data_IF_881296371696
#
_entry.id   IF_881296371696
#
_cell.length_a   1.000
_cell.length_b   1.000
_cell.length_c   1.000
_cell.angle_alpha   90.00
_cell.angle_beta   90.00
_cell.angle_gamma   90.00
#
_symmetry.space_group_name_H-M   'P 1'
#
loop_
_entity.id
_entity.type
_entity.pdbx_description
1 polymer ?
#
# COMPACT_ATOMS: atom_id res chain seq x y z
N UNK A 1 47.31 5.15 37.63
CA UNK A 1 47.50 6.10 36.14
C UNK A 1 48.07 4.78 35.76
N UNK A 2 46.96 3.89 35.10
CA UNK A 2 47.36 3.12 33.51
C UNK A 2 46.26 1.72 33.18
N UNK A 3 45.23 2.10 33.67
CA UNK A 3 44.20 1.30 33.23
C UNK A 3 43.41 1.57 31.95
N UNK A 4 44.10 3.02 31.33
CA UNK A 4 43.20 3.54 30.14
C UNK A 4 43.89 3.14 28.81
N UNK A 5 45.11 2.87 28.28
CA UNK A 5 45.73 2.30 27.39
C UNK A 5 45.17 0.92 27.59
N UNK A 6 44.92 0.05 28.00
CA UNK A 6 44.56 -1.47 27.49
C UNK A 6 43.02 -1.36 26.83
N UNK A 7 42.21 -0.54 27.20
CA UNK A 7 40.42 -0.51 26.17
C UNK A 7 41.00 -0.18 24.99
N UNK A 8 41.70 1.04 24.61
CA UNK A 8 42.33 1.30 23.62
C UNK A 8 42.53 0.80 22.57
N UNK A 9 43.69 -0.22 22.82
CA UNK A 9 43.88 -1.02 22.42
C UNK A 9 42.89 -2.45 22.38
N UNK A 10 42.23 -2.98 22.68
CA UNK A 10 41.18 -4.28 22.58
C UNK A 10 40.01 -3.77 21.76
N UNK A 11 39.98 -2.10 21.85
CA UNK A 11 38.85 -1.71 20.74
C UNK A 11 39.15 -1.48 19.52
N UNK A 12 40.44 -1.28 19.12
CA UNK A 12 41.60 -0.76 18.04
C UNK A 12 41.54 -2.65 17.51
N UNK A 13 41.58 -3.82 18.11
CA UNK A 13 41.75 -5.01 17.58
C UNK A 13 40.53 -5.53 17.11
N UNK A 14 39.00 -5.13 18.35
CA UNK A 14 38.14 -5.66 17.67
C UNK A 14 37.75 -4.99 16.33
N UNK A 15 38.03 -3.48 15.83
CA UNK A 15 37.88 -2.71 14.85
C UNK A 15 38.04 -3.69 13.76
N UNK A 16 39.71 -3.25 13.76
CA UNK A 16 40.08 -4.36 12.50
C UNK A 16 39.86 -5.48 12.08
N UNK A 17 39.52 -6.47 13.34
CA UNK A 17 38.82 -7.71 13.12
C UNK A 17 37.03 -7.45 12.56
N UNK A 18 36.57 -6.75 12.88
CA UNK A 18 35.53 -6.21 11.97
C UNK A 18 35.23 -5.76 10.58
N UNK A 19 36.65 -5.09 10.10
CA UNK A 19 36.94 -4.31 9.30
C UNK A 19 37.15 -5.43 8.17
N UNK A 20 37.69 -6.32 8.24
CA UNK A 20 38.54 -7.81 8.15
C UNK A 20 36.99 -9.02 7.53
N UNK A 21 36.37 -8.67 8.61
CA UNK A 21 35.30 -9.45 8.19
C UNK A 21 34.27 -9.01 7.38
N UNK A 22 34.11 -7.29 7.11
CA UNK A 22 33.20 -7.26 6.17
C UNK A 22 34.19 -7.25 4.86
N UNK A 23 34.93 -6.94 4.55
CA UNK A 23 35.75 -7.02 3.69
C UNK A 23 36.16 -8.33 3.12
N UNK A 24 35.69 -9.54 3.27
CA UNK A 24 35.85 -10.77 3.21
C UNK A 24 34.48 -10.95 2.77
N UNK A 25 33.36 -10.63 3.31
CA UNK A 25 31.80 -10.73 3.20
C UNK A 25 31.56 -10.24 1.39
N UNK A 26 32.13 -8.97 1.55
CA UNK A 26 31.99 -7.74 0.35
C UNK A 26 32.54 -8.95 -0.80
N UNK A 27 33.80 -9.37 -0.74
CA UNK A 27 34.60 -10.65 -2.06
C UNK A 27 33.71 -11.01 -2.11
N UNK A 28 32.90 -12.11 -0.83
CA UNK A 28 32.48 -13.28 -1.00
C UNK A 28 30.41 -12.99 -1.91
N UNK A 29 30.44 -12.01 -1.58
CA UNK A 29 29.01 -11.64 -2.07
C UNK A 29 28.29 -10.91 -2.87
N UNK A 30 30.01 -9.58 -2.96
CA UNK A 30 29.93 -8.46 -3.95
C UNK A 30 29.39 -7.37 -2.73
N UNK A 31 29.89 -5.93 -3.43
CA UNK A 31 29.51 -4.51 -2.86
C UNK A 31 28.10 -4.74 -2.52
N UNK A 32 28.05 -4.27 -1.16
CA UNK A 32 26.81 -4.08 -0.76
C UNK A 32 26.07 -4.93 0.14
N UNK A 33 26.80 -6.27 0.15
CA UNK A 33 25.92 -7.30 0.87
C UNK A 33 26.00 -7.27 1.94
N UNK A 34 27.11 -6.60 2.78
CA UNK A 34 27.18 -6.19 4.29
C UNK A 34 27.49 -4.19 4.06
N UNK A 35 26.97 -3.38 5.12
CA UNK A 35 27.32 -1.94 4.92
C UNK A 35 26.74 -1.52 6.37
N UNK A 36 27.39 -0.77 7.02
CA UNK A 36 26.89 -0.19 8.43
C UNK A 36 25.67 0.82 8.01
N UNK A 37 24.65 0.86 8.62
CA UNK A 37 23.56 1.73 8.37
C UNK A 37 23.53 3.03 8.52
N UNK A 38 24.61 3.66 9.24
CA UNK A 38 24.68 5.26 9.52
C UNK A 38 25.46 5.67 8.03
N UNK A 39 26.19 4.72 7.37
CA UNK A 39 27.03 5.38 5.93
C UNK A 39 26.00 5.53 4.56
N UNK A 40 24.38 4.53 5.10
CA UNK A 40 23.84 4.91 3.71
C UNK A 40 22.26 5.80 4.93
N UNK A 41 22.27 6.81 5.00
CA UNK A 41 21.04 7.34 5.56
C UNK A 41 19.80 7.19 5.44
N UNK A 42 18.41 6.77 5.51
CA UNK A 42 17.61 5.93 5.37
C UNK A 42 17.20 7.03 4.04
N UNK A 43 17.10 6.32 2.65
CA UNK A 43 16.82 7.41 1.45
C UNK A 43 15.23 7.50 1.74
N UNK A 44 14.36 8.17 1.79
CA UNK A 44 13.50 8.56 1.41
C UNK A 44 12.84 7.33 0.81
N UNK A 45 11.82 6.58 0.93
CA UNK A 45 10.99 5.63 0.78
C UNK A 45 10.41 5.88 -1.05
N UNK A 46 10.51 5.86 -2.15
CA UNK A 46 9.65 5.83 -3.14
C UNK A 46 8.65 5.49 -2.82
N UNK A 47 7.13 6.02 -3.45
CA UNK A 47 6.21 5.12 -3.52
C UNK A 47 4.70 5.46 -4.39
N UNK A 48 4.06 5.13 -4.67
CA UNK A 48 2.92 5.32 -5.73
C UNK A 48 1.59 5.78 -4.83
N UNK A 49 1.29 7.06 -5.17
CA UNK A 49 -0.34 7.18 -4.68
C UNK A 49 -1.19 6.53 -5.19
N UNK A 50 -2.22 6.06 -4.53
CA UNK A 50 -3.74 5.35 -4.21
C UNK A 50 -4.59 5.78 -5.22
N UNK A 51 -4.05 7.14 -5.50
CA UNK A 51 -5.21 8.08 -6.19
C UNK A 51 -6.03 8.44 -5.41
N UNK A 52 -6.37 8.38 -4.03
CA UNK A 52 -7.01 8.77 -3.21
C UNK A 52 -5.87 9.61 -2.12
N UNK A 53 -5.98 11.14 -1.69
CA UNK A 53 -5.70 11.90 -1.03
C UNK A 53 -5.41 11.50 0.49
N UNK A 54 -6.90 10.79 0.98
CA UNK A 54 -7.27 10.49 2.09
C UNK A 54 -6.03 8.96 2.31
N UNK A 55 -6.08 8.29 1.41
CA UNK A 55 -5.09 6.97 1.85
C UNK A 55 -3.89 7.16 1.40
N UNK A 56 -3.32 8.09 0.79
CA UNK A 56 -2.07 8.60 0.52
C UNK A 56 -1.16 9.16 1.95
N UNK A 57 -2.02 9.64 2.73
CA UNK A 57 -1.89 10.78 4.12
C UNK A 57 -2.26 9.65 5.29
N UNK A 58 -3.36 8.59 5.13
CA UNK A 58 -3.13 7.10 5.91
C UNK A 58 -1.47 6.58 5.83
N UNK A 59 -1.39 6.14 4.72
CA UNK A 59 -0.17 5.53 4.67
C UNK A 59 1.11 5.98 5.26
N UNK A 60 1.11 7.05 5.01
CA UNK A 60 2.56 8.41 5.92
C UNK A 60 3.66 8.36 5.20
N UNK A 61 3.11 7.72 3.86
CA UNK A 61 4.89 8.30 2.90
C UNK A 61 4.41 9.15 1.59
N UNK A 62 2.91 8.99 1.30
CA UNK A 62 2.44 9.37 0.16
C UNK A 62 1.70 8.77 -0.68
N UNK A 63 1.90 7.19 -0.48
CA UNK A 63 1.54 6.53 -1.18
C UNK A 63 1.77 4.69 -0.98
N UNK A 64 1.67 3.53 -1.95
CA UNK A 64 2.23 2.12 -1.60
C UNK A 64 3.58 2.28 -1.54
N UNK A 65 4.38 1.99 -1.08
CA UNK A 65 5.87 2.01 -0.87
C UNK A 65 6.28 1.21 -2.08
N UNK A 66 7.02 1.62 -2.73
CA UNK A 66 8.42 0.96 -3.54
C UNK A 66 9.13 -0.40 -3.36
N UNK A 67 9.31 -1.74 -4.11
CA UNK A 67 10.04 -2.79 -3.26
C UNK A 67 9.45 -3.04 -2.90
N UNK A 68 7.73 -3.14 -2.81
CA UNK A 68 7.38 -4.28 -1.37
C UNK A 68 5.86 -4.88 -1.75
N UNK A 69 5.44 -5.83 -1.19
CA UNK A 69 4.45 -6.47 -1.25
C UNK A 69 3.32 -5.86 -0.56
N UNK A 70 2.13 -5.36 -1.24
CA UNK A 70 1.11 -5.00 -0.39
C UNK A 70 -0.48 -6.13 -0.80
N UNK A 71 -1.19 -6.07 0.34
CA UNK A 71 -2.37 -6.28 0.06
C UNK A 71 -3.57 -5.96 0.80
N UNK A 72 -4.10 -5.95 -0.78
CA UNK A 72 -5.94 -5.28 -0.37
C UNK A 72 -6.78 -6.20 -0.39
N UNK A 73 -7.88 -6.23 1.20
CA UNK A 73 -8.25 -7.40 1.44
C UNK A 73 -9.55 -6.40 1.40
N UNK A 74 -11.04 -7.39 1.37
CA UNK A 74 -12.28 -6.81 1.67
C UNK A 74 -12.80 -7.31 1.29
N UNK A 75 -14.47 -7.13 1.96
CA UNK A 75 -15.37 -7.94 1.05
C UNK A 75 -15.75 -7.53 -0.52
N UNK A 76 -17.00 -8.54 -0.92
CA UNK A 76 -16.83 -8.70 -2.56
C UNK A 76 -17.47 -6.77 -2.64
N UNK A 77 -17.42 -6.43 -3.84
CA UNK A 77 -17.98 -5.22 -4.24
C UNK A 77 -17.79 -4.09 -3.45
N UNK A 78 -16.30 -4.09 -2.75
CA UNK A 78 -15.65 -3.02 -1.60
C UNK A 78 -15.20 -2.37 -2.37
N UNK A 79 -14.86 -2.41 -3.48
CA UNK A 79 -13.46 -1.34 -4.37
C UNK A 79 -11.89 -2.08 -4.20
N UNK A 80 -11.73 -3.37 -4.31
CA UNK A 80 -10.44 -3.87 -4.11
C UNK A 80 -9.87 -3.43 -5.57
N UNK A 81 -10.30 -4.16 -6.34
CA UNK A 81 -9.94 -3.82 -8.00
C UNK A 81 -10.10 -2.46 -8.16
N UNK A 82 -11.09 -1.74 -8.28
CA UNK A 82 -10.74 -0.02 -8.64
C UNK A 82 -9.90 0.32 -7.87
N UNK A 83 -9.43 -0.05 -6.69
CA UNK A 83 -8.28 0.80 -5.86
C UNK A 83 -7.14 0.64 -6.42
N UNK A 84 -6.94 -0.76 -6.63
CA UNK A 84 -5.42 -1.87 -7.47
C UNK A 84 -5.37 -0.67 -8.80
N UNK A 85 -6.55 -0.52 -9.68
CA UNK A 85 -6.46 -0.03 -10.99
C UNK A 85 -6.39 1.56 -10.44
N UNK A 86 -6.81 2.28 -9.84
CA UNK A 86 -5.89 3.85 -9.44
C UNK A 86 -4.36 3.82 -9.36
N UNK A 87 -4.05 2.72 -8.72
CA UNK A 87 -2.39 2.58 -8.02
C UNK A 87 -1.67 2.14 -9.28
N UNK A 88 -2.43 1.28 -10.50
CA UNK A 88 -1.94 0.88 -11.43
C UNK A 88 -1.76 2.70 -12.53
N UNK A 89 -3.05 3.44 -12.42
CA UNK A 89 -3.09 4.40 -13.60
C UNK A 89 -2.56 5.68 -13.16
N UNK A 90 -2.38 5.54 -11.39
CA UNK A 90 -0.77 6.73 -10.68
C UNK A 90 0.38 6.00 -11.33
N UNK A 91 1.16 4.73 -11.35
CA UNK A 91 2.37 4.21 -11.76
C UNK A 91 2.58 4.91 -13.02
N UNK A 92 1.70 4.65 -13.72
CA UNK A 92 1.47 5.18 -15.56
C UNK A 92 1.74 6.26 -15.83
N UNK A 93 0.82 7.10 -15.31
CA UNK A 93 1.25 8.84 -15.27
C UNK A 93 2.41 8.97 -14.92
N UNK A 94 3.18 8.55 -14.20
CA UNK A 94 4.60 8.67 -13.68
C UNK A 94 5.57 7.58 -14.86
N UNK A 95 4.55 7.60 -15.90
CA UNK A 95 6.06 6.34 -17.16
C UNK A 95 6.32 5.27 -16.56
N UNK A 96 5.61 4.66 -15.76
CA UNK A 96 6.28 3.06 -15.08
C UNK A 96 5.57 2.14 -15.37
N UNK A 97 5.97 0.98 -16.07
CA UNK A 97 5.47 0.01 -16.16
C UNK A 97 4.48 -0.93 -15.20
N UNK A 98 2.89 -1.46 -16.17
CA UNK A 98 2.17 -2.00 -15.25
C UNK A 98 1.94 -3.50 -15.40
N UNK A 99 1.65 -4.48 -14.88
CA UNK A 99 0.76 -5.72 -14.92
C UNK A 99 -0.12 -5.89 -14.01
N UNK A 100 -1.01 -6.88 -14.86
CA UNK A 100 -2.34 -7.03 -14.06
C UNK A 100 -2.43 -8.78 -14.32
N UNK A 101 -2.33 -9.68 -12.91
CA UNK A 101 -2.84 -10.84 -13.28
C UNK A 101 -4.06 -11.43 -12.79
N UNK A 102 -5.15 -11.37 -13.82
CA UNK A 102 -6.30 -11.54 -13.85
C UNK A 102 -6.74 -13.26 -13.66
N UNK A 103 -6.72 -13.74 -12.50
CA UNK A 103 -7.18 -14.67 -12.04
C UNK A 103 -8.01 -15.22 -11.96
N UNK A 104 -8.85 -14.21 -11.50
CA UNK A 104 -10.30 -14.09 -11.31
C UNK A 104 -11.12 -14.09 -12.59
N UNK A 105 -10.02 -13.78 -13.57
CA UNK A 105 -10.86 -13.87 -15.38
C UNK A 105 -12.09 -12.53 -15.55
N UNK A 106 -12.37 -11.60 -14.54
CA UNK A 106 -13.02 -10.74 -14.80
C UNK A 106 -12.58 -9.16 -15.18
N UNK A 107 -11.42 -8.65 -15.21
CA UNK A 107 -10.42 -7.61 -15.44
C UNK A 107 -11.73 -7.01 -16.89
N UNK A 108 -12.40 -5.89 -16.58
CA UNK A 108 -13.19 -5.20 -17.66
C UNK A 108 -12.18 -3.61 -18.02
N UNK A 109 -11.77 -3.65 -18.91
CA UNK A 109 -10.81 -3.04 -19.73
C UNK A 109 -11.53 -1.89 -20.04
N UNK A 110 -12.62 -1.86 -20.10
CA UNK A 110 -13.52 -0.58 -20.52
C UNK A 110 -13.85 0.48 -19.03
N UNK A 111 -13.99 -0.34 -18.20
CA UNK A 111 -13.85 0.33 -16.97
C UNK A 111 -12.32 0.70 -16.75
N UNK A 112 -11.24 -0.03 -16.40
CA UNK A 112 -9.81 0.13 -16.30
C UNK A 112 -9.53 1.41 -17.00
N UNK A 113 -10.02 1.60 -18.39
CA UNK A 113 -9.70 2.94 -19.09
C UNK A 113 -10.48 4.32 -18.57
N UNK A 114 -11.91 3.92 -18.38
CA UNK A 114 -11.86 5.07 -17.56
C UNK A 114 -11.70 5.46 -15.77
N UNK A 115 -11.21 4.67 -14.98
CA UNK A 115 -10.25 5.35 -14.06
C UNK A 115 -8.68 5.77 -14.54
N UNK A 116 -8.87 5.82 -15.82
CA UNK A 116 -7.25 6.38 -16.11
C UNK A 116 -5.88 5.42 -16.37
N UNK A 117 -6.27 4.14 -16.59
CA UNK A 117 -5.48 3.38 -16.92
C UNK A 117 -5.18 3.19 -18.17
N UNK A 118 -3.98 3.40 -18.32
CA UNK A 118 -3.77 3.19 -20.44
C UNK A 118 -3.50 2.03 -20.46
N UNK A 119 -5.09 1.05 -21.21
CA UNK A 119 -4.81 -0.29 -21.47
C UNK A 119 -3.96 -1.00 -22.21
N UNK A 120 -3.76 0.29 -23.27
CA UNK A 120 -2.32 -0.43 -24.83
C UNK A 120 -0.88 -0.79 -23.92
N UNK A 121 -0.79 0.05 -23.08
CA UNK A 121 0.53 -0.28 -22.04
C UNK A 121 0.18 -1.07 -20.85
N UNK A 122 -0.59 -1.88 -20.70
CA UNK A 122 -1.16 -2.56 -19.39
C UNK A 122 -0.67 -3.97 -19.87
N UNK A 123 0.01 -4.48 -19.46
CA UNK A 123 0.65 -6.54 -19.07
C UNK A 123 -0.54 -6.92 -18.64
N UNK A 124 -1.39 -8.24 -18.92
CA UNK A 124 -2.48 -8.63 -18.85
C UNK A 124 -2.22 -10.48 -18.66
N UNK A 125 -2.30 -10.87 -17.71
CA UNK A 125 -2.49 -12.61 -17.63
C UNK A 125 -3.28 -13.32 -17.23
N UNK A 126 -3.78 -14.13 -17.53
CA UNK A 126 -5.28 -15.12 -17.47
C UNK A 126 -4.71 -16.02 -17.21
N UNK A 127 -3.62 -16.50 -15.90
CA UNK A 127 -3.32 -17.94 -15.76
C UNK A 127 -4.55 -19.30 -15.77
N UNK A 128 -3.48 -20.26 -16.22
CA UNK A 128 -4.52 -22.00 -16.15
C UNK A 128 -4.26 -21.83 -14.82
N UNK A 129 -3.45 -21.84 -13.69
CA UNK A 129 -2.82 -21.92 -12.44
C UNK A 129 -2.52 -21.01 -11.78
N UNK A 130 -2.06 -21.06 -10.31
CA UNK A 130 -1.94 -19.94 -9.34
C UNK A 130 -0.18 -20.52 -9.15
N UNK A 131 0.27 -21.52 -9.58
CA UNK A 131 1.57 -22.14 -9.34
C UNK A 131 2.47 -21.40 -10.97
N UNK A 132 1.43 -21.27 -11.97
CA UNK A 132 1.75 -20.25 -13.39
C UNK A 132 2.01 -18.81 -12.90
N UNK A 133 0.56 -18.43 -12.62
CA UNK A 133 0.69 -16.93 -12.07
C UNK A 133 1.36 -16.75 -11.43
N UNK A 134 2.41 -17.21 -10.33
CA UNK A 134 3.25 -16.80 -9.11
C UNK A 134 4.41 -16.86 -10.06
N UNK A 135 4.84 -17.92 -10.76
CA UNK A 135 6.24 -17.81 -11.91
C UNK A 135 6.03 -16.23 -12.74
N UNK A 136 5.31 -15.77 -13.50
CA UNK A 136 4.63 -15.10 -14.39
C UNK A 136 4.90 -13.88 -13.18
N UNK A 137 4.96 -13.89 -12.23
CA UNK A 137 4.84 -12.57 -11.22
C UNK A 137 6.37 -12.12 -11.32
N UNK A 138 7.22 -13.87 -10.90
CA UNK A 138 8.16 -13.77 -10.68
C UNK A 138 9.70 -13.33 -11.94
N UNK A 139 8.69 -13.73 -12.99
CA UNK A 139 9.72 -13.34 -14.32
C UNK A 139 9.32 -11.82 -14.50
N UNK A 140 8.31 -11.33 -14.13
CA UNK A 140 8.44 -9.63 -14.74
C UNK A 140 8.92 -8.74 -13.45
N UNK A 141 9.05 -9.53 -12.41
CA UNK A 141 10.02 -8.43 -11.53
C UNK A 141 11.07 -8.95 -11.64
N UNK A 142 12.02 -10.18 -11.96
CA UNK A 142 13.09 -10.23 -12.34
C UNK A 142 13.26 -9.71 -13.67
N UNK A 143 12.42 -9.06 -14.42
CA UNK A 143 13.11 -8.26 -15.81
C UNK A 143 13.89 -6.87 -15.07
N UNK A 144 13.39 -6.57 -14.05
CA UNK A 144 13.99 -4.94 -12.96
C UNK A 144 12.56 -4.11 -14.17
N UNK A 145 11.51 -4.47 -15.22
CA UNK A 145 11.10 -3.46 -15.93
C UNK A 145 9.79 -3.06 -15.44
N UNK A 146 9.19 -3.65 -14.38
CA UNK A 146 7.70 -2.91 -13.79
C UNK A 146 7.74 -2.70 -12.59
N UNK A 147 6.81 -1.42 -12.71
CA UNK A 147 6.69 -0.61 -11.56
C UNK A 147 6.30 -1.10 -10.23
N UNK A 148 4.58 -1.80 -10.74
CA UNK A 148 3.35 -2.12 -10.31
C UNK A 148 2.80 -3.55 -10.73
N UNK A 149 2.88 -4.69 -9.69
CA UNK A 149 2.42 -5.66 -10.48
C UNK A 149 0.97 -6.13 -9.42
N UNK A 150 -0.23 -6.26 -9.74
CA UNK A 150 -1.39 -6.53 -8.96
C UNK A 150 -1.83 -7.91 -9.66
N UNK A 151 -2.18 -8.76 -8.24
CA UNK A 151 -2.62 -10.16 -8.67
C UNK A 151 -4.09 -10.03 -8.26
N UNK A 152 -5.03 -10.82 -8.90
CA UNK A 152 -6.57 -10.78 -8.70
C UNK A 152 -6.73 -12.01 -9.24
N UNK A 153 -7.39 -12.47 -7.98
CA UNK A 153 -7.24 -12.65 -6.46
C UNK A 153 -6.11 -13.43 -6.01
N UNK A 154 -5.72 -13.82 -4.94
CA UNK A 154 -5.30 -14.54 -3.82
C UNK A 154 -5.92 -15.65 -4.22
N UNK A 155 -7.39 -15.59 -3.75
CA UNK A 155 -8.17 -16.80 -3.57
C UNK A 155 -8.74 -17.65 -4.91
N UNK A 156 -7.83 -17.06 -6.14
CA UNK A 156 -8.65 -17.82 -7.40
C UNK A 156 -7.08 -17.99 -7.90
N UNK A 157 -5.48 -18.05 -6.93
CA UNK A 157 -4.60 -19.09 -7.35
C UNK A 157 -4.66 -20.41 -6.62
N UNK A 158 -5.92 -21.01 -7.97
CA UNK A 158 -5.67 -22.43 -7.32
C UNK A 158 -4.70 -22.87 -7.91
N UNK A 159 -4.00 -24.35 -7.12
CA UNK A 159 -2.80 -25.31 -7.26
C UNK A 159 -3.17 -25.74 -8.36
N UNK A 160 -2.26 -26.29 -9.44
CA UNK A 160 -2.47 -27.28 -10.45
C UNK A 160 -3.58 -28.53 -10.39
N UNK A 161 -3.07 -29.03 -8.87
CA UNK A 161 -3.69 -30.52 -8.27
C UNK A 161 -4.39 -30.45 -7.93
N UNK A 162 -5.13 -29.60 -7.41
CA UNK A 162 -6.57 -28.94 -7.48
C UNK A 162 -7.48 -28.46 -8.63
N UNK A 163 -6.65 -28.51 -9.18
CA UNK A 163 -8.08 -28.01 -10.77
C UNK A 163 -7.72 -29.39 -11.58
N UNK A 164 -6.36 -30.19 -11.64
CA UNK A 164 -6.65 -31.80 -12.15
C UNK A 164 -7.15 -32.77 -10.96
N UNK A 165 -7.24 -32.03 -9.96
CA UNK A 165 -8.29 -33.56 -9.16
C UNK A 165 -9.91 -33.29 -9.43
N UNK A 166 -10.66 -34.31 -8.95
CA UNK A 166 -12.35 -33.60 -8.97
C UNK A 166 -12.65 -33.10 -8.00
N UNK A 167 -13.92 -32.75 -8.19
CA UNK A 167 -14.91 -31.79 -7.20
C UNK A 167 -14.97 -32.71 -5.93
N UNK A 168 -14.46 -32.17 -5.15
CA UNK A 168 -14.51 -32.61 -3.44
C UNK A 168 -13.16 -33.43 -3.03
N UNK A 169 -12.21 -33.68 -3.75
CA UNK A 169 -10.84 -34.12 -3.15
C UNK A 169 -10.07 -33.14 -2.18
N UNK A 170 -9.28 -33.55 -1.12
CA UNK A 170 -9.00 -33.20 -0.36
C UNK A 170 -7.67 -32.63 -0.38
N UNK A 171 -7.90 -31.13 -0.93
CA UNK A 171 -6.11 -30.41 -0.62
C UNK A 171 -6.13 -29.48 0.45
N UNK A 172 -5.66 -30.23 1.54
CA UNK A 172 -5.27 -29.68 2.77
C UNK A 172 -4.61 -28.53 2.96
N UNK A 173 -4.52 -27.55 2.17
CA UNK A 173 -3.64 -26.35 2.81
C UNK A 173 -2.51 -26.00 1.98
N UNK A 174 -2.88 -26.81 0.62
CA UNK A 174 -2.09 -26.73 -0.77
C UNK A 174 -1.71 -24.79 -1.49
N UNK A 175 -3.35 -24.22 -1.22
CA UNK A 175 -2.90 -22.65 -1.40
C UNK A 175 -1.90 -22.14 -0.68
N UNK A 176 -2.13 -22.38 0.80
CA UNK A 176 -0.94 -21.79 1.50
C UNK A 176 0.33 -22.18 1.29
N UNK A 177 0.79 -23.59 1.22
CA UNK A 177 2.14 -23.74 0.87
C UNK A 177 2.58 -23.42 -0.28
N UNK A 178 1.76 -23.38 -1.42
CA UNK A 178 2.12 -22.29 -2.68
C UNK A 178 2.41 -21.31 -2.66
N UNK A 179 2.18 -20.74 -1.68
CA UNK A 179 1.54 -18.36 -1.12
C UNK A 179 2.93 -19.13 -0.61
N UNK A 180 3.28 -19.41 0.84
CA UNK A 180 4.45 -19.47 1.41
C UNK A 180 6.02 -19.67 0.85
N UNK A 181 6.03 -20.34 -0.41
CA UNK A 181 6.79 -20.42 -1.18
C UNK A 181 7.33 -19.93 -1.53
N UNK A 182 6.06 -19.21 -2.77
CA UNK A 182 6.27 -18.13 -3.56
C UNK A 182 7.17 -16.74 -3.01
N UNK A 183 6.22 -16.03 -2.01
CA UNK A 183 6.39 -15.44 -1.22
C UNK A 183 8.07 -15.35 -0.43
N UNK A 184 8.83 -16.26 0.03
CA UNK A 184 9.39 -16.55 0.84
C UNK A 184 10.76 -15.81 -0.68
N UNK A 185 10.29 -16.25 -1.79
CA UNK A 185 11.64 -16.08 -2.96
C UNK A 185 11.06 -14.53 -3.52
N UNK A 186 9.70 -14.01 -3.50
CA UNK A 186 9.28 -13.09 -4.23
C UNK A 186 9.88 -11.57 -3.38
N UNK A 187 9.92 -11.67 -2.49
CA UNK A 187 9.91 -10.46 -1.29
C UNK A 187 11.97 -9.88 -1.57
N UNK A 188 12.68 -10.83 -1.86
CA UNK A 188 13.98 -10.41 -2.07
C UNK A 188 13.76 -9.80 -3.52
N UNK A 189 13.03 -10.42 -4.42
CA UNK A 189 13.31 -10.17 -5.79
C UNK A 189 12.44 -8.72 -6.16
N UNK A 190 11.09 -8.60 -5.33
CA UNK A 190 10.55 -7.41 -5.72
C UNK A 190 11.09 -6.22 -4.67
N UNK A 191 11.56 -6.37 -3.97
CA UNK A 191 13.02 -5.30 -3.02
C UNK A 191 13.88 -5.01 -4.00
N UNK A 192 14.84 -6.27 -4.79
CA UNK A 192 15.60 -5.26 -5.40
C UNK A 192 15.23 -4.62 -6.86
N UNK A 193 14.37 -4.94 -7.34
CA UNK A 193 13.37 -4.34 -8.89
C UNK A 193 12.51 -2.90 -8.20
N UNK A 194 12.54 -2.72 -7.04
CA UNK A 194 12.10 -1.40 -6.72
C UNK A 194 10.22 -1.31 -7.43
N UNK A 195 9.55 -2.87 -7.34
CA UNK A 195 8.19 -2.97 -7.94
C UNK A 195 7.25 -2.99 -6.76
N UNK A 196 6.08 -2.68 -6.72
CA UNK A 196 5.19 -2.87 -6.14
C UNK A 196 4.39 -3.93 -6.37
N UNK A 197 4.33 -5.22 -5.29
CA UNK A 197 3.93 -6.52 -5.71
C UNK A 197 2.32 -5.85 -5.08
N UNK A 198 1.03 -6.11 -5.61
CA UNK A 198 -0.01 -5.65 -4.70
C UNK A 198 -1.15 -7.11 -5.03
N UNK A 199 -1.22 -8.00 -4.01
CA UNK A 199 -2.38 -8.90 -3.55
C UNK A 199 -3.72 -8.62 -3.40
N UNK A 200 -4.79 -8.65 -4.25
CA UNK A 200 -5.81 -8.67 -3.78
C UNK A 200 -6.63 -9.77 -3.34
N UNK A 201 -7.45 -9.53 -2.02
CA UNK A 201 -7.69 -10.85 -1.48
C UNK A 201 -9.23 -10.62 -0.83
N UNK A 202 -9.86 -12.02 -0.11
CA UNK A 202 -11.46 -12.06 -0.47
C UNK A 202 -11.31 -12.31 0.78
N UNK A 203 -12.17 -11.88 1.94
CA UNK A 203 -12.64 -12.62 3.42
C UNK A 203 -13.01 -13.73 3.31
N UNK A 204 -13.06 -14.70 4.12
CA UNK A 204 -14.05 -15.71 4.88
C UNK A 204 -14.07 -15.44 6.21
N UNK A 205 -14.67 -16.76 6.96
CA UNK A 205 -14.90 -16.76 8.25
C UNK A 205 -14.45 -18.13 8.88
N UNK A 206 -13.85 -17.89 9.65
CA UNK A 206 -13.40 -18.95 10.16
C UNK A 206 -14.42 -19.61 10.93
N UNK A 207 -14.67 -20.68 11.00
CA UNK A 207 -15.52 -21.72 11.60
C UNK A 207 -15.09 -21.72 13.05
N UNK A 208 -16.21 -22.05 14.03
CA UNK A 208 -15.52 -22.34 15.45
C UNK A 208 -15.30 -20.42 16.40
N UNK A 209 -14.63 -19.48 16.00
CA UNK A 209 -14.16 -18.66 16.42
C UNK A 209 -15.67 -18.02 17.29
N UNK A 210 -15.86 -17.98 18.79
CA UNK A 210 -17.11 -17.60 18.84
C UNK A 210 -16.30 -16.31 20.08
N UNK A 211 -15.31 -16.30 19.99
CA UNK A 211 -15.04 -14.89 20.48
C UNK A 211 -13.60 -13.98 19.62
N UNK A 212 -13.92 -12.48 19.46
CA UNK A 212 -12.95 -11.67 18.81
C UNK A 212 -13.55 -11.92 17.09
N UNK A 213 -12.87 -11.78 16.60
CA UNK A 213 -13.05 -11.18 14.95
C UNK A 213 -12.92 -12.44 14.09
N UNK A 214 -13.65 -13.52 13.42
CA UNK A 214 -13.41 -14.81 12.78
C UNK A 214 -13.18 -14.33 11.67
N UNK A 215 -13.10 -12.99 10.80
CA UNK A 215 -12.71 -12.67 9.30
C UNK A 215 -11.01 -13.10 9.31
N UNK A 216 -11.45 -13.66 7.87
CA UNK A 216 -9.93 -14.36 7.81
C UNK A 216 -9.60 -14.15 6.52
N UNK A 217 -8.54 -14.07 6.15
CA UNK A 217 -8.02 -13.81 4.18
C UNK A 217 -7.71 -15.17 4.13
N UNK A 218 -7.79 -15.64 2.56
CA UNK A 218 -7.40 -16.53 1.81
C UNK A 218 -5.92 -16.73 1.77
N UNK A 219 -5.29 -17.96 1.50
CA UNK A 219 -4.12 -17.96 1.08
C UNK A 219 -2.82 -18.73 2.44
N UNK A 220 -3.99 -19.01 3.78
CA UNK A 220 -3.01 -19.35 4.96
C UNK A 220 -2.66 -17.65 5.60
N UNK A 221 -1.27 -18.35 6.05
CA UNK A 221 -1.04 -16.45 7.04
C UNK A 221 0.33 -16.28 6.42
N UNK A 222 0.92 -16.53 5.61
CA UNK A 222 2.59 -16.32 5.04
C UNK A 222 2.31 -14.93 4.37
N UNK A 223 1.25 -14.72 3.62
CA UNK A 223 0.85 -13.14 2.92
C UNK A 223 0.66 -12.19 4.03
N UNK A 224 0.51 -12.06 5.07
CA UNK A 224 0.38 -11.67 6.01
C UNK A 224 1.74 -11.22 6.89
N UNK A 225 2.19 -12.24 6.89
CA UNK A 225 3.91 -11.57 7.29
C UNK A 225 4.87 -11.18 6.31
N UNK A 226 4.89 -11.47 4.86
CA UNK A 226 5.26 -10.90 3.97
C UNK A 226 5.18 -9.40 3.54
N UNK A 227 3.58 -9.00 3.53
CA UNK A 227 3.14 -7.90 3.02
C UNK A 227 3.60 -7.10 4.02
N UNK A 228 4.37 -5.75 3.59
CA UNK A 228 4.58 -4.64 4.29
C UNK A 228 3.24 -3.63 4.81
N UNK A 229 2.44 -3.79 3.92
CA UNK A 229 1.08 -2.73 3.68
C UNK A 229 0.01 -3.83 4.08
N UNK A 230 -0.97 -3.55 4.57
CA UNK A 230 -2.12 -4.71 4.36
C UNK A 230 -3.97 -3.47 4.60
N UNK A 231 -4.23 -3.41 3.77
CA UNK A 231 -5.58 -2.55 3.59
C UNK A 231 -6.56 -3.29 3.76
N UNK A 232 -7.61 -2.79 4.82
CA UNK A 232 -9.02 -3.36 4.91
C UNK A 232 -9.84 -2.43 3.89
N UNK A 233 -10.29 -2.53 3.15
CA UNK A 233 -11.29 -1.95 2.42
C UNK A 233 -12.96 -2.57 2.40
N UNK A 234 -13.72 -1.43 2.88
CA UNK A 234 -14.98 -2.04 2.86
C UNK A 234 -15.68 -0.80 2.60
N UNK A 235 -17.13 -1.18 1.70
CA UNK A 235 -18.27 -0.57 1.65
C UNK A 235 -18.84 0.02 2.84
N UNK A 236 -19.09 1.55 3.08
CA UNK A 236 -19.72 1.94 4.48
C UNK A 236 -21.57 2.56 4.06
N UNK A 237 -21.68 2.97 2.76
CA UNK A 237 -22.92 3.38 2.83
C UNK A 237 -23.15 3.65 0.75
N UNK A 238 -24.23 3.55 0.93
CA UNK A 238 -24.40 3.86 -0.96
C UNK A 238 -25.12 5.22 -0.74
N UNK A 239 -24.38 5.73 -2.12
CA UNK A 239 -24.54 7.15 -2.99
C UNK A 239 -25.37 7.23 -3.51
N UNK A 240 -26.53 8.22 -3.43
CA UNK A 240 -27.86 8.00 -4.20
C UNK A 240 -27.71 9.74 -4.64
N UNK A 241 -28.08 9.29 -6.17
CA UNK A 241 -28.99 10.41 -6.76
C UNK A 241 -30.35 10.47 -7.38
N UNK A 242 -31.08 11.04 -6.07
CA UNK A 242 -32.34 10.81 -6.15
C UNK A 242 -32.84 9.36 -5.83
N UNK A 243 -33.35 8.49 -6.64
CA UNK A 243 -33.77 7.24 -6.37
C UNK A 243 -32.92 6.39 -7.15
N UNK A 244 -31.65 6.47 -7.90
CA UNK A 244 -30.47 5.96 -8.36
C UNK A 244 -29.03 5.96 -7.40
N UNK A 245 -28.68 4.66 -6.89
CA UNK A 245 -27.46 4.32 -6.69
C UNK A 245 -26.37 4.48 -8.01
N UNK A 246 -25.62 5.69 -7.43
CA UNK A 246 -24.49 6.10 -8.01
C UNK A 246 -22.73 5.62 -7.43
N UNK A 247 -22.90 5.40 -6.51
CA UNK A 247 -21.71 4.84 -5.85
C UNK A 247 -22.09 4.60 -4.19
N UNK A 248 -20.33 3.96 -3.78
CA UNK A 248 -20.47 3.64 -2.18
C UNK A 248 -19.20 4.42 -1.78
N UNK A 249 -19.56 5.53 -0.67
CA UNK A 249 -18.67 5.75 0.35
C UNK A 249 -17.78 4.47 0.66
N UNK A 250 -16.39 4.71 0.90
CA UNK A 250 -15.66 3.89 0.94
C UNK A 250 -14.98 3.99 2.12
N UNK A 251 -14.34 2.58 2.68
CA UNK A 251 -13.84 3.07 4.23
C UNK A 251 -12.27 2.35 3.78
N UNK A 252 -11.02 2.71 3.88
CA UNK A 252 -9.93 1.89 3.92
C UNK A 252 -8.87 1.98 5.39
N UNK A 253 -8.89 1.38 6.13
CA UNK A 253 -8.19 1.02 7.43
C UNK A 253 -6.47 -0.05 6.85
N UNK A 254 -5.64 1.01 7.50
CA UNK A 254 -4.34 0.13 7.39
C UNK A 254 -3.79 -0.30 8.20
N UNK A 255 -4.34 -1.47 8.30
CA UNK A 255 -4.43 -2.63 9.58
C UNK A 255 -2.63 -3.25 9.47
N UNK A 256 -2.10 -2.68 8.58
CA UNK A 256 -0.35 -3.02 8.12
C UNK A 256 0.00 -2.12 7.75
N UNK A 257 1.16 -1.13 8.45
CA UNK A 257 1.99 -0.63 8.16
C UNK A 257 3.55 -0.78 8.33
N UNK A 258 4.36 -1.35 7.71
CA UNK A 258 5.97 -1.65 8.08
C UNK A 258 6.83 -0.16 7.73
N UNK A 259 6.13 1.29 7.11
CA UNK A 259 6.69 2.17 6.58
C UNK A 259 6.49 3.47 7.48
N UNK A 260 5.27 3.43 8.13
CA UNK A 260 5.02 4.40 8.92
C UNK A 260 4.08 3.78 10.01
N UNK A 261 3.55 4.88 10.96
CA UNK A 261 2.77 4.23 11.96
C UNK A 261 1.18 3.38 11.49
N UNK A 262 1.07 2.31 11.93
CA UNK A 262 -0.34 1.22 11.18
C UNK A 262 -1.77 2.24 11.56
N UNK A 263 -2.66 1.48 11.64
CA UNK A 263 -4.53 1.99 11.98
C UNK A 263 -5.02 3.08 12.09
N UNK A 264 -4.68 4.05 10.82
CA UNK A 264 -4.56 5.11 10.12
C UNK A 264 -6.02 4.59 9.07
N UNK A 265 -7.24 5.38 8.98
CA UNK A 265 -7.84 5.15 8.31
C UNK A 265 -8.03 6.41 7.60
N UNK A 266 -8.74 6.07 5.89
CA UNK A 266 -9.20 6.64 4.95
C UNK A 266 -10.67 6.89 4.64
N UNK A 267 -10.95 7.98 4.56
CA UNK A 267 -12.64 7.82 3.84
C UNK A 267 -12.79 8.08 2.37
N UNK A 268 -13.67 7.74 1.67
CA UNK A 268 -13.69 8.75 0.15
C UNK A 268 -14.88 7.91 -0.45
N UNK A 269 -15.41 8.50 -1.75
CA UNK A 269 -16.10 7.76 -2.12
C UNK A 269 -15.81 7.35 -3.59
N UNK A 270 -16.18 6.04 -3.76
CA UNK A 270 -16.09 5.44 -5.00
C UNK A 270 -17.34 5.84 -6.00
N UNK A 271 -17.63 6.64 -7.21
CA UNK A 271 -18.46 6.60 -7.86
C UNK A 271 -18.53 5.56 -9.02
N UNK A 272 -19.75 4.96 -9.64
CA UNK A 272 -19.27 4.11 -10.45
C UNK A 272 -19.50 4.62 -11.64
N UNK A 273 -18.25 4.07 -12.59
CA UNK A 273 -17.93 4.45 -14.09
C UNK A 273 -16.49 5.63 -14.16
N UNK A 274 -16.59 6.07 -12.78
CA UNK A 274 -15.69 6.87 -12.49
C UNK A 274 -14.21 6.95 -11.91
N UNK A 275 -14.26 5.75 -10.43
CA UNK A 275 -13.73 5.90 -9.98
C UNK A 275 -13.53 6.66 -8.27
N UNK A 276 -12.65 6.44 -7.88
CA UNK A 276 -12.06 7.18 -6.23
C UNK A 276 -12.76 8.86 -6.38
N UNK A 277 -13.46 9.16 -5.84
CA UNK A 277 -13.58 11.19 -6.38
C UNK A 277 -12.69 11.17 -5.63
N UNK A 278 -11.75 11.68 -6.22
CA UNK A 278 -10.93 13.00 -5.65
C UNK A 278 -11.06 14.49 -5.17
N UNK A 279 -11.81 14.81 -6.38
CA UNK A 279 -12.66 15.91 -6.71
C UNK A 279 -13.47 16.40 -4.69
N UNK A 280 -14.26 14.85 -4.55
CA UNK A 280 -14.99 14.78 -3.34
C UNK A 280 -14.05 14.91 -2.26
N UNK A 281 -12.86 14.10 -1.94
CA UNK A 281 -11.96 14.37 -1.18
C UNK A 281 -11.51 16.00 -0.90
N UNK A 282 -11.17 16.43 -1.77
CA UNK A 282 -10.59 18.05 -1.90
C UNK A 282 -11.56 18.67 -1.08
N UNK A 283 -12.88 19.16 -1.51
CA UNK A 283 -14.09 19.19 -1.05
C UNK A 283 -14.40 19.18 0.59
N UNK A 284 -14.16 17.91 0.92
CA UNK A 284 -14.13 17.35 2.21
C UNK A 284 -13.75 17.63 3.09
N UNK A 285 -11.98 17.57 2.89
CA UNK A 285 -10.48 18.03 3.28
C UNK A 285 -10.78 19.59 3.35
N UNK A 286 -10.99 19.98 2.07
CA UNK A 286 -11.01 21.95 2.00
C UNK A 286 -12.38 22.55 3.47
N UNK A 287 -13.00 21.98 3.85
CA UNK A 287 -14.09 22.16 5.03
C UNK A 287 -13.10 22.01 6.16
N UNK A 288 -12.78 20.71 6.24
CA UNK A 288 -12.09 19.81 7.29
C UNK A 288 -10.83 20.92 7.93
N UNK A 289 -10.15 21.06 6.90
CA UNK A 289 -9.07 22.64 7.43
C UNK A 289 -9.44 23.49 6.97
N UNK A 290 -10.17 24.03 7.14
CA UNK A 290 -10.58 25.75 6.95
C UNK A 290 -9.95 26.55 5.49
N UNK A 291 -9.86 25.23 4.61
CA UNK A 291 -9.83 26.04 3.35
C UNK A 291 -11.25 26.26 2.48
N UNK A 292 -12.07 25.63 2.96
CA UNK A 292 -13.29 25.72 2.35
C UNK A 292 -14.52 26.23 3.08
N UNK A 293 -15.35 27.46 3.51
CA UNK A 293 -16.01 27.86 4.13
C UNK A 293 -17.28 26.76 3.59
N UNK A 294 -18.07 26.38 5.06
CA UNK A 294 -19.33 25.51 4.60
C UNK A 294 -20.38 26.23 5.50
N UNK A 295 -21.11 27.33 4.89
CA UNK A 295 -22.13 27.85 5.48
C UNK A 295 -23.59 27.45 5.05
N UNK A 296 -24.11 26.82 6.01
CA UNK A 296 -25.27 25.71 5.56
C UNK A 296 -25.17 25.15 4.95
N UNK A 297 -25.90 24.85 3.36
CA UNK A 297 -25.67 24.25 2.56
C UNK A 297 -24.68 24.58 1.32
N UNK A 298 -23.84 25.87 1.83
CA UNK A 298 -23.59 26.59 0.89
C UNK A 298 -21.44 26.25 0.86
N UNK A 299 -21.02 26.53 0.07
CA UNK A 299 -19.15 26.10 -0.16
C UNK A 299 -18.84 27.50 -0.54
N UNK A 300 -17.45 27.80 -0.13
CA UNK A 300 -16.72 28.82 -0.95
C UNK A 300 -15.44 28.40 -0.68
N UNK A 301 -14.92 29.44 -1.16
CA UNK A 301 -13.25 29.06 -1.65
C UNK A 301 -12.69 30.45 -1.31
N UNK A 302 -12.27 31.59 0.02
CA UNK A 302 -11.90 33.20 -0.13
C UNK A 302 -13.37 33.59 -0.41
N UNK A 303 -13.36 34.29 -1.86
CA UNK A 303 -14.43 35.13 -2.25
C UNK A 303 -15.23 34.57 -3.68
N UNK A 304 -14.84 33.20 -4.00
CA UNK A 304 -15.31 32.47 -4.77
C UNK A 304 -16.86 31.53 -4.22
N UNK A 305 -17.46 31.62 -4.69
CA UNK A 305 -18.89 30.52 -4.75
C UNK A 305 -18.17 28.90 -5.30
N UNK A 306 -18.27 27.98 -4.48
CA UNK A 306 -18.10 27.06 -4.96
C UNK A 306 -19.89 25.94 -5.27
N UNK A 307 -21.03 26.57 -4.81
CA UNK A 307 -22.30 26.03 -5.06
C UNK A 307 -23.00 25.50 -3.66
N UNK A 308 -24.06 25.27 -3.83
CA UNK A 308 -25.05 24.80 -2.84
C UNK A 308 -24.92 23.42 -3.34
N UNK A 309 -24.24 22.88 -1.78
CA UNK A 309 -24.34 20.87 -1.56
C UNK A 309 -22.98 20.67 -2.32
N UNK A 310 -22.73 19.71 -1.69
CA UNK A 310 -21.10 19.11 -2.24
C UNK A 310 -21.11 18.80 -3.40
N UNK A 311 -22.15 18.22 -4.65
CA UNK A 311 -22.18 17.58 -5.68
C UNK A 311 -21.94 18.94 -6.71
N UNK A 312 -22.42 20.16 -6.05
CA UNK A 312 -22.13 21.37 -7.17
C UNK A 312 -20.57 21.91 -6.69
N UNK A 313 -20.56 21.88 -5.51
CA UNK A 313 -18.82 22.22 -5.15
C UNK A 313 -17.94 21.48 -6.15
N UNK A 314 -18.03 20.28 -5.97
CA UNK A 314 -17.70 18.80 -7.30
C UNK A 314 -17.46 19.52 -8.49
N UNK A 315 -18.49 19.55 -9.27
CA UNK A 315 -19.02 20.55 -10.24
C UNK A 315 -18.02 21.26 -10.49
N UNK A 316 -18.11 22.60 -10.05
CA UNK A 316 -17.31 23.61 -10.00
C UNK A 316 -16.03 23.27 -10.20
N UNK A 317 -15.20 22.33 -8.99
CA UNK A 317 -13.85 22.19 -9.10
C UNK A 317 -12.89 21.38 -10.32
N UNK A 318 -14.39 20.37 -10.59
CA UNK A 318 -14.33 19.51 -12.36
C UNK A 318 -14.08 20.56 -13.36
N UNK A 319 -14.95 21.88 -13.26
CA UNK A 319 -14.57 22.92 -14.13
C UNK A 319 -13.71 24.25 -14.09
N UNK A 320 -12.73 23.70 -12.85
CA UNK A 320 -12.16 25.32 -12.42
C UNK A 320 -10.79 24.42 -12.19
N UNK A 321 -10.42 23.59 -12.61
CA UNK A 321 -9.19 22.54 -12.12
C UNK A 321 -7.67 23.19 -11.51
N UNK A 322 -7.84 24.60 -12.18
CA UNK A 322 -6.66 25.36 -10.85
C UNK A 322 -7.07 25.50 -9.88
N UNK A 323 -7.91 26.28 -9.80
CA UNK A 323 -8.68 26.02 -7.69
C UNK A 323 -8.36 24.96 -7.69
N UNK A 324 -9.01 23.62 -7.97
CA UNK A 324 -8.74 22.33 -7.66
C UNK A 324 -7.15 21.81 -7.40
N UNK A 325 -6.52 22.56 -8.04
CA UNK A 325 -5.47 21.83 -7.67
C UNK A 325 -4.81 22.75 -6.64
N UNK A 326 -4.95 23.84 -6.64
CA UNK A 326 -4.16 24.82 -5.44
C UNK A 326 -4.98 24.96 -3.88
N UNK A 327 -6.48 24.20 -4.07
CA UNK A 327 -6.84 23.35 -2.62
C UNK A 327 -6.15 22.29 -3.08
N UNK A 328 -5.74 21.03 -3.36
CA UNK A 328 -5.24 19.90 -3.55
C UNK A 328 -3.69 20.18 -2.85
N UNK A 329 -2.82 21.49 -3.20
CA UNK A 329 -1.42 21.09 -2.83
C UNK A 329 -1.45 21.80 -1.16
N UNK A 330 -2.62 23.06 -1.04
CA UNK A 330 -2.58 23.50 0.45
C UNK A 330 -3.08 22.34 1.41
N UNK A 331 -4.16 21.54 1.00
CA UNK A 331 -4.80 20.26 1.53
C UNK A 331 -3.50 19.35 1.42
N UNK A 332 -2.23 18.90 0.79
CA UNK A 332 -0.92 18.10 1.10
C UNK A 332 -0.15 18.44 1.80
N UNK A 333 -0.08 20.16 1.87
CA UNK A 333 0.57 20.78 2.70
C UNK A 333 0.37 20.53 4.18
N UNK A 334 -0.80 20.42 4.39
CA UNK A 334 -1.02 20.29 6.10
C UNK A 334 -0.99 19.40 6.86
N UNK A 335 -1.22 18.19 5.43
CA UNK A 335 -1.11 17.02 5.91
C UNK A 335 0.42 16.13 6.17
N UNK A 336 1.39 17.33 5.12
CA UNK A 336 2.42 16.68 5.40
C UNK A 336 3.37 17.34 6.76
N UNK A 337 2.84 18.21 6.89
CA UNK A 337 3.15 19.14 8.61
C UNK A 337 2.67 18.46 9.32
N UNK A 338 1.19 17.50 9.50
CA UNK A 338 1.20 17.00 10.61
C UNK A 338 1.24 15.38 10.93
N UNK A 339 2.28 15.11 9.44
CA UNK A 339 3.08 14.02 9.76
C UNK A 339 4.15 14.16 10.51
N UNK A 340 5.10 15.84 10.29
CA UNK A 340 6.13 15.60 10.93
C UNK A 340 6.58 16.06 12.46
N UNK A 341 4.47 16.40 12.80
CA UNK A 341 4.97 16.70 14.40
C UNK A 341 4.33 15.44 15.10
N UNK A 342 4.16 14.80 14.39
CA UNK A 342 4.37 13.49 15.39
C UNK A 342 5.38 12.12 15.59
N UNK A 343 6.80 12.90 14.73
CA UNK A 343 7.66 12.37 14.58
C UNK A 343 8.90 13.05 15.86
N UNK A 344 8.56 13.93 16.40
CA UNK A 344 9.14 14.69 17.14
C UNK A 344 9.16 13.96 19.04
N UNK A 345 8.26 13.45 19.05
CA UNK A 345 7.90 12.64 20.12
C UNK A 345 8.91 11.21 20.59
N UNK A 346 10.14 11.14 19.58
CA UNK A 346 10.64 9.61 19.33
C UNK A 346 11.90 9.80 19.59
N UNK A 347 12.62 11.18 20.13
CA UNK A 347 14.16 10.92 20.67
C UNK A 347 14.35 11.94 21.74
N UNK A 348 14.03 11.55 22.91
CA UNK A 348 14.78 12.51 24.15
C UNK A 348 15.59 11.07 24.95
N UNK A 349 16.56 11.14 24.45
CA UNK A 349 18.45 10.63 24.80
C UNK A 349 18.07 11.35 26.61
N UNK A 350 17.95 10.53 27.49
CA UNK A 350 18.02 10.57 28.72
C UNK A 350 18.92 9.65 29.45
N UNK A 351 20.10 9.63 28.64
CA UNK A 351 21.35 9.34 29.88
C UNK A 351 21.78 9.66 30.48
N UNK A 352 21.02 9.19 31.94
CA UNK A 352 21.45 10.00 33.65
C UNK A 352 21.41 8.34 33.96
N UNK A 353 23.01 8.43 34.97
CA UNK A 353 23.51 7.65 35.35
C UNK A 353 22.44 7.83 36.69
N UNK A 354 23.16 6.93 37.84
CA UNK A 354 23.51 6.54 39.52
C UNK A 354 22.45 5.37 39.81
N UNK A 355 22.95 4.07 39.98
CA UNK A 355 24.10 3.55 41.02
C UNK A 355 23.43 3.47 42.26
N UNK A 356 23.41 2.27 43.20
CA UNK A 356 23.04 2.36 44.30
C UNK A 356 21.67 2.38 44.52
N UNK A 357 20.65 1.20 45.89
CA UNK A 357 21.43 0.39 46.74
C UNK A 357 20.48 -0.69 46.76
N UNK A 358 20.96 -1.96 47.48
CA UNK A 358 20.58 -3.06 47.76
C UNK A 358 19.35 -2.92 48.95
N UNK A 359 18.17 -3.66 48.52
CA UNK A 359 17.64 -4.76 49.90
C UNK A 359 17.51 -5.96 49.30
#
# INVERSE_FOLDING_TARGET
MSMSGSKKDVESEKQKALDAAISQIERAFGRGAIMKLKQHPAEKMDSVSTGSIALDAALGIGGLPKGRIVEIFGPESSGKTTLALHVIAEAQKQGGNCAFIDAEHALDTVYARKLGVNVGDLIVSQPDTGEQALHIVEYLVCSGAIDVIVVDSVAALTPRAEIEGDMGDQHMGLQARLLSHALRKLTSVVSKANCILVFINQIRIKIGVIYGNPEVTTGGSALKFYTSIRLDIRKVSAIKDKDNVIGNQTRVKVVKNKVAPPFKQAEFDIVYNEGISKLGEIVDMGVKFGFVEKSGAHYSYGAVKLGQGRENAKGYLKSNPDIANELEQKIRACLAESMHSSDLFAVDERTDVLEEEVF
#
